data_IF_313892489023
#
_entry.id   IF_313892489023
#
_cell.length_a   1.000
_cell.length_b   1.000
_cell.length_c   1.000
_cell.angle_alpha   90.00
_cell.angle_beta   90.00
_cell.angle_gamma   90.00
#
_symmetry.space_group_name_H-M   'P 1'
#
loop_
_entity.id
_entity.type
_entity.pdbx_description
1 polymer ?
#
# COMPACT_ATOMS: atom_id res chain seq x y z
N UNK A 1 -47.25 -24.30 -10.88
CA UNK A 1 -46.62 -24.94 -9.40
C UNK A 1 -45.14 -25.57 -9.93
N UNK A 2 -44.06 -25.35 -9.69
CA UNK A 2 -43.32 -25.89 -9.47
C UNK A 2 -43.01 -26.93 -8.74
N UNK A 3 -42.49 -28.46 -9.25
CA UNK A 3 -42.02 -29.45 -8.82
C UNK A 3 -41.36 -29.70 -7.65
N UNK A 4 -41.46 -30.46 -6.47
CA UNK A 4 -40.42 -30.83 -5.26
C UNK A 4 -38.77 -31.14 -5.73
N UNK A 5 -39.18 -31.45 -6.86
CA UNK A 5 -37.89 -31.75 -7.72
C UNK A 5 -36.84 -30.66 -8.54
N UNK A 6 -37.55 -29.75 -8.80
CA UNK A 6 -37.31 -28.53 -9.35
C UNK A 6 -36.83 -27.24 -8.08
N UNK A 7 -37.50 -27.43 -6.95
CA UNK A 7 -37.33 -26.95 -5.73
C UNK A 7 -35.77 -26.91 -5.47
N UNK A 8 -35.77 -29.00 -5.60
CA UNK A 8 -34.63 -29.46 -4.96
C UNK A 8 -33.34 -29.32 -5.55
N UNK A 9 -33.37 -29.38 -7.06
CA UNK A 9 -32.19 -28.90 -7.94
C UNK A 9 -32.03 -27.54 -8.10
N UNK A 10 -32.43 -26.71 -8.05
CA UNK A 10 -32.38 -25.09 -7.76
C UNK A 10 -31.52 -24.61 -6.70
N UNK A 11 -32.39 -25.39 -5.08
CA UNK A 11 -31.20 -25.12 -4.24
C UNK A 11 -29.83 -25.88 -4.40
N UNK A 12 -29.78 -26.97 -4.38
CA UNK A 12 -28.26 -27.57 -4.89
C UNK A 12 -28.15 -26.62 -5.66
N UNK A 13 -28.11 -26.19 -6.72
CA UNK A 13 -27.15 -25.33 -7.79
C UNK A 13 -27.01 -24.01 -6.65
N UNK A 14 -27.68 -23.41 -6.17
CA UNK A 14 -27.37 -22.44 -5.39
C UNK A 14 -26.25 -22.51 -4.37
N UNK A 15 -26.52 -23.93 -3.77
CA UNK A 15 -25.18 -24.20 -2.69
C UNK A 15 -24.16 -24.67 -3.45
N UNK A 16 -24.25 -24.66 -4.60
CA UNK A 16 -22.68 -25.18 -5.23
C UNK A 16 -22.29 -23.63 -5.60
N UNK A 17 -22.80 -22.80 -6.33
CA UNK A 17 -22.49 -21.74 -6.76
C UNK A 17 -21.49 -21.06 -5.00
N UNK A 18 -22.39 -20.81 -4.19
CA UNK A 18 -21.93 -20.08 -2.61
C UNK A 18 -20.60 -21.12 -2.56
N UNK A 19 -20.00 -22.13 -2.82
CA UNK A 19 -19.23 -22.80 -2.53
C UNK A 19 -17.68 -22.50 -3.69
N UNK A 20 -18.21 -21.76 -4.28
CA UNK A 20 -17.41 -21.46 -5.21
C UNK A 20 -16.87 -19.34 -4.52
N UNK A 21 -16.22 -19.65 -3.50
CA UNK A 21 -15.12 -18.68 -3.24
C UNK A 21 -13.97 -18.60 -4.08
N UNK A 22 -13.81 -16.98 -4.86
CA UNK A 22 -12.71 -16.87 -5.55
C UNK A 22 -11.44 -16.99 -4.38
N UNK A 23 -10.49 -17.78 -4.15
CA UNK A 23 -9.40 -17.78 -3.35
C UNK A 23 -8.80 -16.27 -4.17
N UNK A 24 -8.58 -15.07 -3.61
CA UNK A 24 -7.58 -14.11 -4.13
C UNK A 24 -6.59 -14.46 -3.61
N UNK A 25 -5.37 -15.16 -4.22
CA UNK A 25 -4.06 -15.47 -3.96
C UNK A 25 -3.63 -13.82 -3.83
N UNK A 26 -2.64 -13.83 -2.84
CA UNK A 26 -2.24 -12.19 -2.89
C UNK A 26 -1.04 -11.91 -3.79
N UNK A 27 -0.81 -11.51 -4.63
CA UNK A 27 -0.09 -10.92 -5.89
C UNK A 27 1.10 -9.92 -5.43
N UNK A 28 0.58 -9.43 -4.18
CA UNK A 28 2.28 -9.06 -3.44
C UNK A 28 2.98 -9.57 -2.29
N UNK A 29 3.37 -11.22 -3.11
CA UNK A 29 4.68 -12.21 -2.93
C UNK A 29 6.06 -11.99 -3.40
N UNK A 30 5.93 -11.59 -4.92
CA UNK A 30 6.78 -11.44 -5.49
C UNK A 30 8.04 -10.17 -5.90
N UNK A 31 7.55 -9.39 -5.27
CA UNK A 31 8.35 -8.21 -4.44
C UNK A 31 9.38 -8.60 -3.65
N UNK A 32 10.68 -8.51 -4.39
CA UNK A 32 12.22 -8.48 -3.68
C UNK A 32 12.70 -7.26 -3.37
N UNK A 33 13.10 -6.81 -1.74
CA UNK A 33 13.52 -5.89 -1.36
C UNK A 33 14.91 -5.83 -1.20
N UNK A 34 15.37 -4.98 -1.04
CA UNK A 34 17.06 -4.50 -1.09
C UNK A 34 17.28 -4.39 0.64
N UNK A 35 18.29 -4.90 1.39
CA UNK A 35 18.92 -5.12 2.41
C UNK A 35 18.32 -6.10 3.29
N UNK A 36 17.73 -7.81 2.64
CA UNK A 36 17.25 -8.79 3.45
C UNK A 36 15.84 -8.28 4.62
N UNK A 37 15.13 -7.35 4.04
CA UNK A 37 13.69 -6.65 4.59
C UNK A 37 13.06 -7.66 4.45
N UNK A 38 12.33 -8.12 5.50
CA UNK A 38 11.19 -9.23 5.49
C UNK A 38 9.79 -8.39 6.10
N UNK A 39 8.80 -8.32 5.57
CA UNK A 39 7.46 -7.76 5.98
C UNK A 39 6.62 -9.26 5.65
N UNK A 40 5.95 -9.08 7.69
CA UNK A 40 5.20 -10.50 7.71
C UNK A 40 3.98 -10.28 7.22
N UNK A 41 3.33 -8.82 7.05
CA UNK A 41 1.90 -8.94 6.17
C UNK A 41 2.01 -7.92 4.93
N UNK A 42 0.99 -8.59 3.87
CA UNK A 42 0.97 -7.88 3.04
C UNK A 42 -0.18 -7.61 2.10
N UNK A 43 -0.60 -6.90 1.39
CA UNK A 43 -1.90 -6.16 1.06
C UNK A 43 -1.67 -5.61 -0.64
N UNK A 44 -2.74 -6.18 -1.62
CA UNK A 44 -2.73 -5.87 -2.83
C UNK A 44 -3.58 -5.11 -2.70
N UNK A 45 -3.46 -3.40 -3.04
CA UNK A 45 -4.20 -2.21 -3.16
C UNK A 45 -5.23 -1.93 -4.23
N UNK A 46 -6.30 -1.35 -4.01
CA UNK A 46 -7.64 -1.66 -5.31
C UNK A 46 -6.96 -0.71 -6.55
N UNK A 47 -5.87 -0.17 -6.35
CA UNK A 47 -5.46 0.84 -7.92
C UNK A 47 -4.10 0.90 -7.71
N UNK A 48 -3.92 1.33 -9.04
CA UNK A 48 -2.52 1.61 -9.24
C UNK A 48 -1.45 0.61 -9.43
N UNK A 49 -2.16 -0.91 -9.22
CA UNK A 49 -0.88 -1.84 -9.38
C UNK A 49 -0.29 -2.29 -8.52
N UNK A 50 -0.75 -1.87 -7.19
CA UNK A 50 -0.09 -1.12 -5.88
C UNK A 50 -0.17 -2.29 -5.00
N UNK A 51 0.95 -1.96 -4.28
CA UNK A 51 1.04 -3.42 -2.86
C UNK A 51 1.37 -2.40 -1.95
N UNK A 52 1.36 -3.03 -0.58
CA UNK A 52 1.63 -2.65 1.03
C UNK A 52 1.89 -3.87 1.70
N UNK A 53 3.32 -3.82 1.45
CA UNK A 53 4.15 -4.08 2.50
C UNK A 53 4.48 -4.05 4.11
N UNK A 54 4.57 -4.00 5.20
CA UNK A 54 3.97 -4.23 6.23
C UNK A 54 4.78 -5.22 7.78
N UNK A 55 5.45 -4.83 8.51
CA UNK A 55 5.56 -5.32 9.94
C UNK A 55 5.55 -4.22 11.16
N UNK A 56 4.83 -5.06 12.02
CA UNK A 56 4.78 -3.91 13.44
C UNK A 56 5.87 -4.86 14.58
N UNK A 57 6.58 -4.55 14.98
CA UNK A 57 7.35 -4.89 15.93
C UNK A 57 6.55 -4.05 17.09
N UNK A 58 6.16 -4.70 18.41
CA UNK A 58 5.04 -4.42 19.70
C UNK A 58 6.07 -3.66 20.93
N UNK A 59 7.29 -4.55 20.47
CA UNK A 59 8.37 -4.31 21.67
C UNK A 59 8.94 -2.82 21.45
N UNK A 60 9.24 -2.75 20.21
CA UNK A 60 9.92 -1.56 20.14
C UNK A 60 9.19 -0.19 19.57
N UNK A 61 7.34 -0.53 19.66
CA UNK A 61 6.40 0.02 19.17
C UNK A 61 6.82 0.99 17.79
N UNK A 62 7.20 0.13 16.82
CA UNK A 62 7.85 0.07 15.41
C UNK A 62 6.72 -0.05 14.31
N UNK A 63 6.43 0.73 13.44
CA UNK A 63 6.11 0.45 12.27
C UNK A 63 6.70 -0.09 11.03
N UNK A 64 7.20 -0.43 10.39
CA UNK A 64 8.03 -1.34 9.42
C UNK A 64 7.14 -1.09 8.15
N UNK A 65 7.48 -0.66 6.54
CA UNK A 65 6.33 -0.01 5.42
C UNK A 65 7.02 -0.11 4.33
N UNK A 66 6.35 -1.01 3.59
CA UNK A 66 7.05 -0.85 2.18
C UNK A 66 5.70 -0.70 1.13
N UNK A 67 5.91 0.40 -0.02
CA UNK A 67 5.33 1.13 -0.46
C UNK A 67 5.39 0.57 -2.03
N UNK A 68 4.89 0.06 -2.66
CA UNK A 68 5.51 -0.49 -4.04
C UNK A 68 3.89 0.35 -5.69
N UNK A 69 4.45 0.86 -6.18
CA UNK A 69 3.68 1.60 -7.74
C UNK A 69 4.87 1.86 -8.41
N UNK A 70 4.06 1.99 -10.09
CA UNK A 70 4.72 2.47 -10.69
C UNK A 70 4.45 3.59 -10.64
N UNK A 71 5.29 4.79 -11.02
CA UNK A 71 5.19 6.45 -11.06
C UNK A 71 4.52 6.25 -12.45
N UNK A 72 3.52 7.50 -12.50
CA UNK A 72 2.93 7.44 -14.17
C UNK A 72 3.59 8.15 -14.82
N UNK A 73 5.38 8.36 -14.84
CA UNK A 73 6.31 8.69 -15.57
C UNK A 73 7.30 8.66 -15.08
N UNK A 74 8.92 8.42 -15.97
CA UNK A 74 9.53 7.88 -15.68
C UNK A 74 10.66 8.93 -14.31
N UNK A 75 9.55 10.24 -14.84
CA UNK A 75 10.51 11.27 -13.41
C UNK A 75 9.76 11.60 -12.81
N UNK A 76 8.34 10.57 -12.59
CA UNK A 76 7.11 10.72 -11.88
C UNK A 76 7.52 10.90 -10.01
N UNK A 77 6.37 10.54 -9.66
CA UNK A 77 6.63 10.19 -7.70
C UNK A 77 5.48 9.18 -7.37
N UNK A 78 5.85 8.50 -6.23
CA UNK A 78 4.27 7.67 -5.96
C UNK A 78 4.72 8.17 -4.29
N UNK A 79 3.27 7.85 -3.42
CA UNK A 79 2.95 8.51 -2.45
C UNK A 79 2.36 7.68 -1.81
N UNK A 80 2.44 6.70 -0.17
CA UNK A 80 1.52 6.55 0.59
C UNK A 80 1.05 7.75 1.92
N UNK A 81 0.31 7.07 2.41
CA UNK A 81 -0.46 8.44 3.33
C UNK A 81 -1.17 7.91 4.30
N UNK A 82 -1.02 8.63 5.67
CA UNK A 82 -2.32 8.03 6.72
C UNK A 82 -2.50 9.16 7.34
N UNK A 83 -4.10 9.33 7.30
CA UNK A 83 -4.98 10.20 7.52
C UNK A 83 -5.55 9.92 8.86
N UNK A 84 -4.70 10.40 10.16
CA UNK A 84 -5.17 10.39 11.35
C UNK A 84 -6.20 10.82 12.04
N UNK A 85 -6.95 12.10 11.35
CA UNK A 85 -7.73 12.92 11.76
C UNK A 85 -9.28 12.86 10.64
N UNK A 86 -9.46 12.27 9.63
CA UNK A 86 -10.30 12.47 8.81
C UNK A 86 -9.97 11.43 7.55
N UNK A 87 -11.04 10.48 6.68
CA UNK A 87 -10.95 10.04 5.74
C UNK A 87 -10.64 11.19 4.37
N UNK A 88 -9.96 11.72 4.50
CA UNK A 88 -10.04 12.58 3.18
C UNK A 88 -8.16 13.16 2.82
N UNK A 89 -7.80 13.10 1.90
CA UNK A 89 -6.68 13.87 1.43
C UNK A 89 -6.02 15.30 2.27
N UNK A 90 -6.85 15.91 2.76
CA UNK A 90 -6.76 16.91 3.72
C UNK A 90 -6.12 16.34 5.29
N UNK A 91 -5.35 16.92 5.96
CA UNK A 91 -5.14 16.21 7.10
C UNK A 91 -3.99 15.10 7.09
N UNK A 92 -3.62 14.50 5.39
CA UNK A 92 -3.00 13.36 5.35
C UNK A 92 -1.68 13.17 6.18
N UNK A 93 -0.69 12.36 6.17
CA UNK A 93 0.74 12.58 6.55
C UNK A 93 1.37 11.75 5.74
N UNK A 94 1.95 12.32 4.86
CA UNK A 94 2.63 11.56 3.19
C UNK A 94 4.29 11.17 3.70
N UNK A 95 4.25 10.28 3.18
CA UNK A 95 5.91 9.79 2.66
C UNK A 95 5.71 9.75 0.97
N UNK A 96 6.15 10.95 0.24
CA UNK A 96 6.58 10.95 -1.12
C UNK A 96 8.11 10.59 -1.63
N UNK A 97 7.87 9.52 -2.26
CA UNK A 97 9.33 8.98 -3.12
C UNK A 97 9.43 9.79 -4.29
N UNK A 98 10.68 10.39 -4.93
CA UNK A 98 10.64 11.28 -5.78
C UNK A 98 11.99 10.89 -6.95
N UNK A 99 12.83 11.58 -8.23
CA UNK A 99 13.91 11.63 -8.09
C UNK A 99 14.30 13.46 -8.13
N UNK A 100 15.18 13.67 -7.00
CA UNK A 100 15.99 14.80 -7.17
C UNK A 100 16.38 15.12 -8.08
N UNK A 101 17.13 16.81 -7.83
CA UNK A 101 17.90 17.22 -9.31
C UNK A 101 18.83 16.86 -9.08
N UNK A 102 19.70 15.96 -8.48
CA UNK A 102 20.32 15.72 -9.05
C UNK A 102 21.13 14.03 -9.41
N UNK A 103 19.32 13.40 -9.61
CA UNK A 103 18.98 12.47 -10.14
C UNK A 103 19.21 11.24 -9.33
N UNK A 104 18.92 11.41 -7.93
CA UNK A 104 18.92 10.94 -6.92
C UNK A 104 17.44 10.15 -6.52
N UNK A 105 17.40 8.83 -5.85
CA UNK A 105 16.39 8.32 -5.76
C UNK A 105 15.83 9.13 -4.16
N UNK A 106 14.52 9.50 -3.46
CA UNK A 106 14.58 10.31 -2.35
C UNK A 106 13.49 10.02 -1.88
N UNK A 107 12.88 10.21 -0.72
CA UNK A 107 11.60 10.14 0.20
C UNK A 107 11.74 11.19 1.05
N UNK A 108 10.72 12.44 1.02
CA UNK A 108 10.24 13.52 2.02
C UNK A 108 9.01 12.89 2.72
N UNK A 109 8.98 13.74 3.75
CA UNK A 109 7.69 13.78 4.65
C UNK A 109 7.05 15.18 4.55
N UNK A 110 5.22 14.92 4.13
CA UNK A 110 4.78 15.54 3.97
C UNK A 110 3.44 15.91 4.67
N UNK A 111 2.77 17.38 5.44
CA UNK A 111 1.47 17.21 5.88
C UNK A 111 0.75 17.74 5.14
N UNK A 112 0.12 16.87 4.55
CA UNK A 112 -1.36 17.31 3.46
C UNK A 112 -2.30 18.32 4.10
N UNK A 113 -2.26 19.55 4.65
CA UNK A 113 -2.57 20.85 5.10
C UNK A 113 -3.43 21.45 3.99
N UNK A 114 -3.36 21.33 2.45
CA UNK A 114 -4.57 21.69 1.38
C UNK A 114 -4.39 21.03 -0.09
N UNK A 115 -5.42 21.55 -0.88
CA UNK A 115 -5.06 21.25 -1.66
C UNK A 115 -4.09 22.26 -2.66
N UNK A 116 -2.74 22.04 -2.28
CA UNK A 116 -1.98 23.41 -3.26
C UNK A 116 -0.23 22.68 -3.34
N UNK A 117 0.62 23.69 -3.77
CA UNK A 117 1.56 23.27 -3.50
C UNK A 117 2.32 22.92 -2.48
N UNK A 118 2.77 21.23 -1.99
CA UNK A 118 3.33 20.50 -1.04
C UNK A 118 4.33 21.39 -0.89
N UNK A 119 4.40 21.19 0.21
CA UNK A 119 5.55 21.84 1.38
C UNK A 119 6.17 20.59 2.23
N UNK A 120 7.42 20.14 1.95
CA UNK A 120 8.42 19.25 2.80
C UNK A 120 7.61 20.02 4.26
N UNK A 121 7.40 19.01 5.01
CA UNK A 121 6.90 18.78 6.65
C UNK A 121 7.11 17.90 7.24
N UNK A 122 7.53 18.01 8.54
CA UNK A 122 7.75 17.09 9.77
C UNK A 122 6.04 16.66 9.67
N UNK A 123 5.83 15.36 9.57
CA UNK A 123 4.83 14.32 10.12
C UNK A 123 4.76 14.50 11.91
N UNK A 124 3.52 13.70 12.49
CA UNK A 124 3.33 14.05 13.47
C UNK A 124 3.81 12.81 14.36
N UNK A 125 4.52 12.16 13.47
CA UNK A 125 5.35 10.61 13.70
C UNK A 125 7.01 10.90 13.68
N UNK A 126 7.74 9.85 14.60
CA UNK A 126 9.16 9.88 14.40
C UNK A 126 9.23 9.39 13.00
N UNK A 127 10.26 9.78 12.39
CA UNK A 127 10.65 8.40 11.06
C UNK A 127 12.04 8.67 11.03
N UNK A 128 12.50 7.59 11.39
CA UNK A 128 14.18 7.23 11.83
C UNK A 128 14.73 7.35 10.68
N UNK A 129 14.22 6.30 9.60
CA UNK A 129 15.10 5.65 8.17
C UNK A 129 13.98 5.76 6.92
N UNK A 130 14.91 6.36 5.99
CA UNK A 130 14.04 6.58 4.43
C UNK A 130 15.16 6.16 3.44
N UNK A 131 14.38 5.60 2.31
CA UNK A 131 14.69 5.18 0.87
C UNK A 131 13.76 4.73 0.00
N UNK A 132 14.36 5.50 -1.13
CA UNK A 132 13.58 4.93 -2.87
C UNK A 132 14.61 4.15 -3.26
N UNK A 133 13.68 3.30 -4.24
CA UNK A 133 14.96 2.90 -5.45
C UNK A 133 14.05 3.22 -6.66
N UNK A 134 14.58 2.67 -7.59
CA UNK A 134 13.94 2.58 -8.73
C UNK A 134 14.47 1.43 -9.38
N UNK A 135 13.68 0.14 -8.78
CA UNK A 135 13.67 -1.41 -9.22
C UNK A 135 12.44 -1.66 -9.29
N UNK A 136 11.86 -1.70 -10.25
CA UNK A 136 10.36 -2.44 -10.42
C UNK A 136 9.28 -1.37 -10.07
N UNK A 137 9.69 -0.40 -9.39
CA UNK A 137 8.57 0.66 -8.69
C UNK A 137 8.36 0.74 -7.71
N UNK A 138 9.46 0.14 -7.03
CA UNK A 138 9.75 -0.23 -5.38
C UNK A 138 10.19 1.14 -4.46
N UNK A 139 9.54 1.67 -3.62
CA UNK A 139 9.74 3.20 -2.49
C UNK A 139 9.41 2.37 -1.34
N UNK A 140 10.67 1.70 -0.66
CA UNK A 140 10.31 1.54 0.79
C UNK A 140 10.56 2.51 1.94
N UNK A 141 10.07 3.38 3.03
CA UNK A 141 9.93 3.68 4.43
C UNK A 141 10.42 3.38 5.33
N UNK A 142 11.58 3.31 5.95
CA UNK A 142 11.54 2.98 6.88
C UNK A 142 11.39 3.65 8.28
N UNK A 143 10.20 3.19 9.52
CA UNK A 143 10.04 3.61 10.38
C UNK A 143 10.45 2.33 11.24
N UNK A 144 11.40 2.16 11.98
CA UNK A 144 11.62 2.42 13.27
C UNK A 144 11.24 3.18 14.32
#
# INVERSE_FOLDING_TARGET
MASSSQLMATFLLLTAISLFSPSQSATCTSQTFTGNRLYTFCNDLPSLNSYLHWAYDSAQSTLSIAFVAAPPRPDGWVSWAINPTATTMVGSQALIAFRDSRGGMTVKTYNVSSYGPLRESKVWYEVKESSADFSGGLSGFLQP
#
